data_IF_382243757629
#
_entry.id   IF_382243757629
#
_cell.length_a   1.000
_cell.length_b   1.000
_cell.length_c   1.000
_cell.angle_alpha   90.00
_cell.angle_beta   90.00
_cell.angle_gamma   90.00
#
_symmetry.space_group_name_H-M   'P 1'
#
loop_
_entity.id
_entity.type
_entity.pdbx_description
1 polymer ?
#
# COMPACT_ATOMS: atom_id res chain seq x y z
N UNK A 1 -41.86 17.48 -2.30
CA UNK A 1 -40.47 17.65 -3.64
C UNK A 1 -39.17 18.32 -2.68
N UNK A 2 -39.03 17.45 -2.26
CA UNK A 2 -36.98 17.46 -1.93
C UNK A 2 -35.72 17.51 -3.22
N UNK A 3 -35.45 18.31 -3.00
CA UNK A 3 -34.37 18.67 -4.47
C UNK A 3 -33.33 17.55 -3.68
N UNK A 4 -32.90 16.56 -4.28
CA UNK A 4 -32.03 15.46 -4.04
C UNK A 4 -30.12 16.51 -4.78
N UNK A 5 -29.80 17.19 -3.60
CA UNK A 5 -28.27 17.84 -4.33
C UNK A 5 -27.32 16.77 -4.78
N UNK A 6 -26.99 16.48 -5.89
CA UNK A 6 -25.59 15.58 -6.29
C UNK A 6 -24.61 16.31 -5.88
N UNK A 7 -23.82 15.52 -4.97
CA UNK A 7 -22.63 15.76 -4.49
C UNK A 7 -21.95 14.93 -4.81
N UNK A 8 -21.31 14.99 -6.27
CA UNK A 8 -20.42 14.29 -6.82
C UNK A 8 -19.16 15.00 -6.45
N UNK A 9 -18.32 14.57 -5.55
CA UNK A 9 -16.14 14.68 -5.12
C UNK A 9 -15.79 14.13 -3.98
N UNK A 10 -14.72 13.41 -4.31
CA UNK A 10 -14.55 12.61 -2.50
C UNK A 10 -14.07 13.81 -1.94
N UNK A 11 -14.90 14.57 -0.73
CA UNK A 11 -14.42 15.32 0.22
C UNK A 11 -13.61 15.31 1.14
N UNK A 12 -11.80 15.23 0.77
CA UNK A 12 -10.77 15.51 1.33
C UNK A 12 -10.99 16.78 1.84
N UNK A 13 -11.18 17.21 2.61
CA UNK A 13 -10.84 18.62 4.03
C UNK A 13 -10.10 19.53 3.19
N UNK A 14 -10.38 20.09 1.98
CA UNK A 14 -9.20 21.15 1.65
C UNK A 14 -9.27 22.28 2.40
N UNK A 15 -8.14 22.28 3.01
CA UNK A 15 -7.78 23.79 4.43
C UNK A 15 -6.67 24.12 3.02
N UNK A 16 -7.19 25.71 2.01
CA UNK A 16 -6.51 26.12 1.02
C UNK A 16 -5.42 27.12 2.08
N UNK A 17 -3.87 26.96 2.02
CA UNK A 17 -3.08 27.20 1.95
C UNK A 17 -2.36 28.10 0.90
N UNK A 18 -3.26 29.40 0.42
CA UNK A 18 -2.24 30.35 -0.59
C UNK A 18 -0.88 30.27 -0.27
N UNK A 19 0.16 29.76 -1.01
CA UNK A 19 1.68 30.05 -1.08
C UNK A 19 1.72 30.66 -2.63
N UNK A 20 1.99 32.35 -2.65
CA UNK A 20 2.19 32.99 -3.77
C UNK A 20 3.62 32.22 -4.47
N UNK A 21 3.44 31.39 -5.38
CA UNK A 21 4.87 31.36 -5.92
C UNK A 21 5.75 32.35 -6.96
N UNK A 22 6.81 33.04 -6.67
CA UNK A 22 7.41 34.20 -7.39
C UNK A 22 7.95 33.17 -8.96
N UNK A 23 7.59 33.47 -9.60
CA UNK A 23 8.37 32.90 -10.86
C UNK A 23 9.66 33.39 -11.08
N UNK A 24 10.67 33.02 -11.05
CA UNK A 24 12.23 33.48 -12.25
C UNK A 24 12.69 32.60 -13.37
N UNK A 25 12.02 33.42 -14.18
CA UNK A 25 12.42 32.67 -15.35
C UNK A 25 13.67 32.73 -15.93
N UNK A 26 14.11 31.63 -15.95
CA UNK A 26 15.90 31.86 -16.85
C UNK A 26 15.98 31.00 -17.74
N UNK A 27 15.40 31.39 -18.71
CA UNK A 27 16.43 30.56 -20.87
C UNK A 27 17.61 30.13 -20.28
N UNK A 28 17.99 28.80 -20.84
CA UNK A 28 18.98 28.87 -21.46
C UNK A 28 18.48 27.77 -22.70
N UNK A 29 19.25 27.75 -23.52
CA UNK A 29 19.18 26.92 -24.61
C UNK A 29 20.14 25.85 -24.79
N UNK A 30 19.41 24.97 -25.44
CA UNK A 30 20.43 24.00 -26.49
C UNK A 30 20.86 22.98 -25.74
N UNK A 31 20.57 21.74 -26.27
CA UNK A 31 21.72 20.30 -26.55
C UNK A 31 20.89 19.41 -26.36
N UNK A 32 20.67 18.87 -27.78
CA UNK A 32 19.92 17.22 -28.32
C UNK A 32 21.25 16.39 -27.69
N UNK A 33 20.93 15.66 -26.53
CA UNK A 33 21.67 14.74 -26.14
C UNK A 33 20.79 13.41 -25.87
N UNK A 34 21.04 12.75 -26.74
CA UNK A 34 20.42 11.20 -27.08
C UNK A 34 21.38 10.62 -26.23
N UNK A 35 20.86 10.57 -24.58
CA UNK A 35 21.18 9.71 -23.75
C UNK A 35 20.30 8.24 -23.87
N UNK A 36 21.19 7.53 -24.06
CA UNK A 36 20.35 6.27 -23.45
C UNK A 36 20.12 6.24 -22.26
N UNK A 37 18.77 5.97 -22.06
CA UNK A 37 18.58 5.78 -20.54
C UNK A 37 19.40 4.27 -20.06
N UNK A 38 20.49 5.05 -19.67
CA UNK A 38 21.57 3.40 -18.57
C UNK A 38 20.36 3.18 -17.48
N UNK A 39 19.89 1.82 -17.28
CA UNK A 39 18.95 1.16 -16.14
C UNK A 39 20.11 1.86 -14.86
N UNK A 40 18.50 2.54 -14.52
CA UNK A 40 19.51 2.85 -12.96
C UNK A 40 19.74 1.65 -11.90
N UNK A 41 21.22 1.45 -11.78
CA UNK A 41 21.69 0.22 -11.12
C UNK A 41 20.95 -0.15 -10.03
N UNK A 42 20.59 -1.26 -9.57
CA UNK A 42 20.00 -1.31 -8.61
C UNK A 42 21.13 -0.90 -7.03
N UNK A 43 20.01 -0.48 -6.15
CA UNK A 43 20.50 0.92 -5.24
C UNK A 43 21.54 -0.37 -4.20
N UNK A 44 22.83 -0.20 -4.36
CA UNK A 44 23.67 -1.22 -3.71
C UNK A 44 23.79 -1.03 -2.04
N UNK A 45 23.35 -1.97 -1.76
CA UNK A 45 23.52 -2.11 -0.14
C UNK A 45 24.16 -1.46 0.53
N UNK A 46 24.45 -0.62 0.38
CA UNK A 46 25.62 0.35 1.77
C UNK A 46 25.38 -0.15 3.48
N UNK A 47 25.53 -1.61 3.43
CA UNK A 47 25.69 -2.04 4.66
C UNK A 47 26.71 -2.22 5.08
N UNK A 48 27.79 -1.31 5.61
CA UNK A 48 29.50 -2.00 5.52
C UNK A 48 29.57 -2.97 6.70
N UNK A 49 28.06 -3.82 7.48
CA UNK A 49 28.82 -4.76 8.30
C UNK A 49 28.20 -6.09 7.73
N UNK A 50 27.10 -6.18 6.74
CA UNK A 50 26.42 -7.23 6.78
C UNK A 50 25.88 -7.15 5.23
N UNK A 51 26.83 -8.33 4.48
CA UNK A 51 26.48 -8.72 3.10
C UNK A 51 24.82 -9.05 2.80
N UNK A 52 24.06 -9.10 3.64
CA UNK A 52 22.77 -9.48 3.19
C UNK A 52 21.71 -8.23 3.11
N UNK A 53 21.60 -8.06 1.82
CA UNK A 53 20.74 -7.26 1.35
C UNK A 53 18.93 -8.02 0.17
N UNK A 54 18.22 -8.02 0.94
CA UNK A 54 17.23 -8.24 0.31
C UNK A 54 16.73 -7.97 -1.24
N UNK A 55 17.24 -6.46 -1.67
CA UNK A 55 17.61 -6.32 -3.43
C UNK A 55 18.06 -7.10 -3.93
N UNK A 56 19.12 -8.13 -3.58
CA UNK A 56 20.03 -8.82 -4.37
C UNK A 56 19.94 -9.78 -4.50
N UNK A 57 18.20 -10.28 -4.01
CA UNK A 57 17.46 -11.90 -4.26
C UNK A 57 16.18 -11.94 -4.86
N UNK A 58 16.02 -13.23 -5.57
CA UNK A 58 15.09 -13.68 -6.41
C UNK A 58 14.00 -13.71 -5.15
N UNK A 59 12.49 -13.95 -5.64
CA UNK A 59 12.30 -14.30 -4.48
C UNK A 59 11.61 -15.91 -3.97
N UNK A 60 12.61 -17.01 -4.42
CA UNK A 60 12.88 -18.29 -3.60
C UNK A 60 14.01 -17.88 -2.69
N UNK A 61 14.89 -17.04 -2.70
CA UNK A 61 16.06 -16.58 -1.74
C UNK A 61 15.08 -15.75 -0.97
N UNK A 62 14.50 -15.07 -0.73
CA UNK A 62 13.06 -14.01 -0.39
C UNK A 62 12.84 -14.91 0.45
N UNK A 63 12.33 -16.13 0.09
CA UNK A 63 11.49 -17.24 0.84
C UNK A 63 12.15 -18.12 2.10
N UNK A 64 13.39 -18.15 1.29
CA UNK A 64 14.54 -18.85 2.17
C UNK A 64 14.89 -18.37 3.47
N UNK A 65 15.13 -16.66 3.21
CA UNK A 65 15.55 -15.82 4.32
C UNK A 65 14.01 -15.37 5.33
N UNK A 66 13.11 -15.55 4.67
CA UNK A 66 11.65 -15.41 5.50
C UNK A 66 11.50 -16.32 6.03
N UNK A 67 11.45 -17.79 5.85
CA UNK A 67 11.09 -19.34 6.77
C UNK A 67 12.03 -19.10 7.57
N UNK A 68 13.39 -18.75 7.54
CA UNK A 68 14.37 -18.87 8.85
C UNK A 68 13.76 -17.81 9.51
N UNK A 69 13.21 -16.66 9.06
CA UNK A 69 12.69 -15.73 10.15
C UNK A 69 11.75 -16.01 10.80
N UNK A 70 10.69 -16.94 10.16
CA UNK A 70 9.44 -17.58 10.66
C UNK A 70 9.48 -18.39 11.77
N UNK A 71 10.84 -18.94 11.76
CA UNK A 71 10.75 -20.35 12.42
C UNK A 71 11.94 -20.01 13.55
N UNK A 72 12.91 -18.60 13.40
CA UNK A 72 13.58 -18.39 14.77
C UNK A 72 13.73 -17.19 15.36
N UNK A 73 12.63 -16.70 14.37
CA UNK A 73 12.80 -15.02 15.39
C UNK A 73 13.36 -14.45 15.28
N UNK A 74 13.56 -13.66 16.64
CA UNK A 74 14.61 -12.63 16.59
C UNK A 74 16.16 -13.33 16.82
N UNK A 75 15.94 -14.74 16.91
CA UNK A 75 17.35 -15.48 16.94
C UNK A 75 17.91 -15.51 15.25
N UNK A 76 17.25 -15.76 14.68
CA UNK A 76 17.59 -15.59 12.76
C UNK A 76 18.91 -15.12 12.83
N UNK A 77 19.99 -15.53 11.84
CA UNK A 77 21.40 -15.03 11.66
C UNK A 77 20.85 -13.31 10.42
N UNK A 78 19.48 -13.57 10.39
CA UNK A 78 19.12 -12.57 9.42
C UNK A 78 18.59 -11.10 9.52
N UNK A 79 18.19 -11.56 11.12
CA UNK A 79 17.25 -10.99 11.46
C UNK A 79 17.68 -8.93 11.89
N UNK A 80 19.04 -9.08 12.34
CA UNK A 80 19.59 -7.83 12.15
C UNK A 80 20.03 -7.22 10.84
N UNK A 81 20.61 -7.66 10.03
CA UNK A 81 20.09 -7.69 8.72
C UNK A 81 19.42 -7.28 8.32
N UNK A 82 17.90 -7.66 8.27
CA UNK A 82 16.62 -7.73 7.81
C UNK A 82 16.34 -6.09 8.45
N UNK A 83 16.49 -6.09 9.66
CA UNK A 83 16.11 -4.86 10.75
C UNK A 83 16.66 -3.99 9.77
N UNK A 84 18.06 -3.68 9.65
CA UNK A 84 19.08 -2.70 9.39
C UNK A 84 18.36 -2.36 7.25
N UNK A 85 17.91 -3.42 6.66
CA UNK A 85 17.24 -2.80 5.22
C UNK A 85 15.73 -2.03 5.65
N UNK A 86 15.44 -2.59 6.49
CA UNK A 86 14.04 -1.73 6.90
C UNK A 86 14.55 -0.22 7.27
N UNK A 87 15.46 -0.22 8.03
CA UNK A 87 15.48 1.35 8.33
C UNK A 87 16.17 1.87 7.56
N UNK A 88 16.77 1.13 6.63
CA UNK A 88 17.90 1.87 5.05
C UNK A 88 17.00 2.41 4.73
N UNK A 89 15.58 1.62 4.41
CA UNK A 89 14.89 1.94 3.43
C UNK A 89 15.16 1.61 1.99
N UNK A 90 16.02 0.09 1.92
CA UNK A 90 16.10 -0.33 0.87
C UNK A 90 14.93 -0.97 -0.15
N UNK A 91 15.43 -0.40 -1.43
CA UNK A 91 13.98 -0.88 -2.52
C UNK A 91 14.76 -2.27 -3.31
N UNK A 92 13.87 -3.15 -3.08
CA UNK A 92 13.94 -4.15 -4.46
C UNK A 92 12.97 -3.91 -5.77
N UNK A 93 13.47 -4.95 -6.60
CA UNK A 93 12.46 -4.54 -8.10
C UNK A 93 12.07 -5.72 -8.14
N UNK A 94 10.67 -6.04 -8.46
CA UNK A 94 10.22 -7.19 -9.07
C UNK A 94 9.57 -6.81 -10.78
N UNK A 95 10.16 -7.61 -11.51
CA UNK A 95 9.58 -7.32 -12.89
C UNK A 95 8.10 -8.03 -13.17
N UNK A 96 7.28 -7.48 -13.93
CA UNK A 96 6.05 -8.11 -13.97
C UNK A 96 6.10 -9.04 -15.04
N UNK A 97 4.82 -9.84 -15.60
CA UNK A 97 4.78 -10.26 -16.97
C UNK A 97 4.74 -9.47 -18.04
N UNK A 98 4.47 -7.90 -17.86
CA UNK A 98 4.27 -7.23 -18.97
C UNK A 98 5.95 -6.64 -19.16
N UNK A 99 6.69 -6.65 -18.64
CA UNK A 99 8.47 -6.24 -18.45
C UNK A 99 8.56 -5.38 -17.91
N UNK A 100 7.38 -4.70 -17.26
CA UNK A 100 7.36 -3.53 -16.23
C UNK A 100 7.85 -3.89 -15.04
N UNK A 101 8.65 -2.77 -14.49
CA UNK A 101 9.48 -2.83 -12.82
C UNK A 101 8.52 -2.53 -12.03
N UNK A 102 8.35 -3.61 -10.88
CA UNK A 102 7.39 -2.92 -9.34
C UNK A 102 8.45 -2.60 -8.59
N UNK A 103 9.10 -1.40 -8.45
CA UNK A 103 10.22 -1.02 -7.03
C UNK A 103 9.26 -1.30 -5.90
N UNK A 104 9.77 -2.56 -4.97
CA UNK A 104 9.43 -2.75 -3.12
C UNK A 104 9.89 -2.01 -2.21
N UNK A 105 9.42 -2.52 -1.23
CA UNK A 105 10.51 -2.36 0.16
C UNK A 105 9.84 -3.22 0.92
N UNK A 106 10.91 -3.30 2.18
CA UNK A 106 10.44 -4.01 3.44
C UNK A 106 9.43 -3.29 4.52
N UNK A 107 8.76 -3.20 4.68
CA UNK A 107 7.94 -2.58 5.32
C UNK A 107 7.34 -3.86 6.67
N UNK A 108 7.24 -4.49 7.12
CA UNK A 108 7.37 -5.39 8.67
C UNK A 108 8.64 -6.84 8.27
N UNK A 109 9.10 -7.09 9.81
CA UNK A 109 9.45 -8.06 10.06
C UNK A 109 8.71 -8.59 10.68
N UNK A 110 8.20 -10.28 11.11
CA UNK A 110 7.29 -10.86 11.50
C UNK A 110 6.20 -10.36 12.12
N UNK A 111 5.59 -9.30 10.94
CA UNK A 111 4.14 -8.78 11.53
C UNK A 111 2.98 -9.18 11.42
N UNK A 112 3.07 -9.84 9.78
CA UNK A 112 1.51 -10.96 9.54
C UNK A 112 1.54 -12.14 9.66
N UNK A 113 0.25 -12.52 9.90
CA UNK A 113 -0.01 -13.42 10.80
C UNK A 113 -0.34 -15.02 9.21
N UNK A 114 0.52 -16.09 9.01
CA UNK A 114 0.89 -16.93 8.41
C UNK A 114 -0.74 -17.36 7.97
N UNK A 115 -1.50 -17.42 6.96
CA UNK A 115 -2.45 -18.65 6.65
C UNK A 115 -2.44 -19.73 6.43
N UNK A 116 -1.17 -20.30 6.78
CA UNK A 116 -1.49 -21.77 6.66
C UNK A 116 -1.78 -22.69 8.30
N UNK A 117 -2.25 -22.18 8.94
CA UNK A 117 -2.65 -22.46 10.37
C UNK A 117 -1.53 -22.73 11.77
N UNK A 118 -0.31 -22.51 11.15
CA UNK A 118 0.81 -22.87 12.00
C UNK A 118 0.68 -21.86 12.91
N UNK A 119 0.24 -20.38 13.13
CA UNK A 119 0.21 -19.88 14.17
C UNK A 119 1.32 -18.91 14.30
N UNK A 120 2.12 -19.07 13.30
CA UNK A 120 3.65 -18.32 12.67
C UNK A 120 3.25 -16.82 12.18
N UNK A 121 4.35 -16.00 12.47
CA UNK A 121 4.49 -14.84 11.42
C UNK A 121 5.12 -14.88 10.46
N UNK A 122 4.74 -14.91 9.32
CA UNK A 122 5.51 -14.67 8.12
C UNK A 122 6.62 -13.68 8.00
N UNK A 123 7.74 -14.08 7.85
CA UNK A 123 9.29 -13.40 7.92
C UNK A 123 9.61 -11.90 7.23
N UNK A 124 8.72 -11.91 6.44
CA UNK A 124 9.03 -10.52 5.77
C UNK A 124 7.67 -9.75 4.93
N UNK A 125 7.71 -8.76 5.46
CA UNK A 125 6.50 -8.22 4.62
C UNK A 125 6.78 -7.05 3.69
N UNK A 126 6.56 -6.95 2.57
CA UNK A 126 6.80 -5.87 1.49
C UNK A 126 5.76 -5.34 1.28
N UNK A 127 5.95 -4.10 0.73
CA UNK A 127 4.87 -3.61 -0.10
C UNK A 127 5.41 -2.49 -1.28
N UNK A 128 4.91 -2.47 -2.49
CA UNK A 128 5.45 -1.71 -3.23
C UNK A 128 5.09 -0.49 -3.55
N UNK A 129 6.78 -0.02 -3.89
CA UNK A 129 7.12 1.64 -3.89
C UNK A 129 6.65 2.06 -4.90
N UNK A 130 5.79 1.81 -5.68
CA UNK A 130 4.80 2.15 -7.32
C UNK A 130 3.50 2.00 -7.26
N UNK A 131 2.93 2.41 -8.07
CA UNK A 131 1.83 1.63 -7.98
C UNK A 131 1.93 0.82 -9.70
N UNK A 132 0.82 -0.23 -9.49
CA UNK A 132 0.49 -0.86 -10.77
C UNK A 132 0.16 -0.03 -11.72
N UNK A 133 0.78 -0.37 -13.34
CA UNK A 133 0.62 0.34 -14.17
C UNK A 133 -0.69 1.01 -14.84
N UNK A 134 -1.81 0.17 -14.35
CA UNK A 134 -3.59 0.67 -14.47
C UNK A 134 -3.96 0.84 -13.31
N UNK A 135 -4.80 1.89 -13.14
CA UNK A 135 -6.07 1.69 -12.26
C UNK A 135 -7.19 1.15 -11.98
N UNK A 136 -7.62 1.09 -11.04
CA UNK A 136 -9.15 -0.71 -10.46
C UNK A 136 -9.70 0.10 -9.70
N UNK A 137 -11.02 -0.43 -9.93
CA UNK A 137 -12.15 -0.45 -8.60
C UNK A 137 -11.57 -1.15 -7.73
N UNK A 138 -12.80 -0.37 -6.51
CA UNK A 138 -12.67 -1.37 -5.35
C UNK A 138 -14.24 -2.36 -5.79
N UNK A 139 -15.28 -2.17 -6.17
CA UNK A 139 -16.24 -3.00 -6.97
C UNK A 139 -16.47 -2.36 -8.15
N UNK A 140 -17.32 -2.98 -8.78
CA UNK A 140 -18.00 -2.49 -9.86
C UNK A 140 -19.33 -1.84 -9.81
N UNK A 141 -19.61 -1.22 -8.63
CA UNK A 141 -20.93 -0.54 -8.05
C UNK A 141 -20.38 0.51 -7.38
N UNK A 142 -21.42 1.16 -6.96
CA UNK A 142 -21.27 1.70 -5.70
C UNK A 142 -21.33 1.50 -4.48
N UNK A 143 -20.84 -0.02 -4.01
CA UNK A 143 -20.84 -0.30 -2.60
C UNK A 143 -19.85 -0.91 -1.76
N UNK A 144 -19.57 -0.42 -0.79
CA UNK A 144 -18.42 -0.85 0.26
C UNK A 144 -18.80 -1.93 0.92
N UNK A 145 -20.02 -2.92 0.83
CA UNK A 145 -20.51 -3.96 1.05
C UNK A 145 -19.97 -5.22 1.26
N UNK A 146 -19.49 -6.14 2.17
CA UNK A 146 -18.69 -7.01 2.61
C UNK A 146 -17.30 -6.58 2.30
N UNK A 147 -16.82 -5.12 2.82
CA UNK A 147 -15.77 -4.78 2.74
C UNK A 147 -14.58 -5.57 1.88
N UNK A 148 -13.20 -5.47 2.26
CA UNK A 148 -11.97 -5.77 1.53
C UNK A 148 -12.44 -7.55 0.58
N UNK A 149 -13.32 -8.60 2.17
CA UNK A 149 -13.33 -9.73 1.59
C UNK A 149 -14.08 -9.52 0.50
N UNK A 150 -15.24 -9.11 -0.09
CA UNK A 150 -15.90 -9.25 -1.16
C UNK A 150 -15.97 -8.28 -2.30
N UNK A 151 -14.63 -7.56 -2.03
CA UNK A 151 -14.14 -6.91 -2.88
C UNK A 151 -13.59 -7.42 -4.17
N UNK A 152 -14.40 -7.25 -5.59
CA UNK A 152 -14.13 -6.84 -6.75
C UNK A 152 -12.28 -7.14 -7.30
N UNK A 153 -11.60 -5.85 -5.83
CA UNK A 153 -10.16 -5.84 -6.43
C UNK A 153 -9.67 -6.15 -5.93
N UNK A 154 -10.00 -7.46 -4.31
CA UNK A 154 -8.96 -8.17 -3.67
C UNK A 154 -9.42 -9.85 -4.68
N UNK A 155 -10.28 -9.99 -4.80
CA UNK A 155 -10.57 -10.90 -6.62
C UNK A 155 -9.66 -10.83 -7.51
N UNK A 156 -9.31 -9.70 -7.91
CA UNK A 156 -8.33 -9.75 -9.17
C UNK A 156 -6.96 -9.84 -8.65
N UNK A 157 -6.27 -9.14 -7.18
CA UNK A 157 -5.58 -9.23 -7.14
C UNK A 157 -4.96 -10.72 -6.67
N UNK A 158 -5.84 -11.68 -6.03
CA UNK A 158 -5.45 -12.78 -5.62
C UNK A 158 -5.62 -13.82 -6.42
N UNK A 159 -6.54 -13.81 -7.49
CA UNK A 159 -6.78 -14.69 -8.41
C UNK A 159 -7.05 -14.42 -9.95
N UNK A 160 -6.80 -13.01 -9.71
CA UNK A 160 -7.67 -12.65 -11.29
C UNK A 160 -6.48 -11.70 -12.15
N UNK A 161 -6.85 -10.33 -12.85
CA UNK A 161 -6.10 -10.05 -13.76
C UNK A 161 -4.72 -9.33 -12.92
N UNK A 162 -4.75 -8.96 -11.71
CA UNK A 162 -3.55 -8.43 -11.45
C UNK A 162 -3.09 -9.48 -10.49
N UNK A 163 -3.36 -10.65 -10.00
CA UNK A 163 -2.11 -12.07 -9.68
C UNK A 163 -1.72 -12.40 -10.98
N UNK A 164 -2.20 -12.40 -11.99
CA UNK A 164 -1.38 -12.75 -13.47
C UNK A 164 -0.45 -12.14 -14.13
N UNK A 165 -0.47 -10.74 -13.28
CA UNK A 165 0.75 -10.08 -13.58
C UNK A 165 1.77 -10.38 -12.87
N UNK A 166 2.02 -10.95 -11.81
CA UNK A 166 3.14 -11.23 -11.00
C UNK A 166 3.93 -12.68 -11.96
N UNK A 167 5.09 -12.83 -11.86
CA UNK A 167 6.00 -13.82 -12.15
C UNK A 167 5.65 -14.80 -11.73
N UNK A 168 6.33 -16.36 -12.16
CA UNK A 168 5.71 -17.56 -11.86
C UNK A 168 6.78 -17.68 -10.30
N UNK A 169 7.82 -17.42 -9.97
CA UNK A 169 8.94 -17.26 -9.37
C UNK A 169 8.04 -16.82 -8.40
N UNK A 170 7.61 -15.68 -8.34
CA UNK A 170 6.66 -15.13 -7.26
C UNK A 170 5.83 -16.06 -6.89
N UNK A 171 4.92 -15.85 -7.82
CA UNK A 171 3.88 -16.83 -7.41
C UNK A 171 3.81 -18.05 -6.36
N UNK A 172 5.14 -18.71 -6.89
CA UNK A 172 5.60 -19.78 -6.12
C UNK A 172 5.97 -19.91 -4.78
N UNK A 173 6.06 -18.70 -4.46
CA UNK A 173 7.24 -18.32 -3.56
C UNK A 173 6.51 -17.22 -2.58
N UNK A 174 5.23 -16.25 -2.86
CA UNK A 174 4.77 -15.99 -2.00
C UNK A 174 4.24 -16.64 -0.79
N UNK A 175 3.81 -15.96 0.43
CA UNK A 175 3.18 -16.89 1.54
C UNK A 175 1.86 -15.84 2.09
N UNK A 176 0.91 -16.76 1.80
CA UNK A 176 -0.77 -15.94 2.09
C UNK A 176 -0.50 -15.44 3.90
N UNK A 177 -1.28 -14.63 3.92
CA UNK A 177 -1.35 -14.13 5.20
C UNK A 177 -2.35 -13.89 5.71
N UNK A 178 -3.36 -14.23 7.21
CA UNK A 178 -4.44 -13.32 7.27
C UNK A 178 -4.35 -12.04 7.55
N UNK A 179 -5.33 -11.48 6.91
CA UNK A 179 -5.71 -9.83 6.50
C UNK A 179 -6.75 -9.97 7.53
N UNK A 180 -6.80 -9.11 9.08
CA UNK A 180 -8.37 -8.67 9.48
C UNK A 180 -8.89 -7.42 8.46
N UNK A 181 -10.01 -7.31 8.32
CA UNK A 181 -10.76 -7.00 7.64
C UNK A 181 -12.09 -6.17 8.10
N UNK A 182 -12.60 -4.82 8.20
CA UNK A 182 -14.09 -4.70 8.45
C UNK A 182 -14.88 -5.06 6.97
N UNK A 183 -15.56 -5.62 7.29
CA UNK A 183 -16.67 -6.66 6.49
C UNK A 183 -18.16 -5.58 6.84
N UNK A 184 -18.74 -4.43 6.19
CA UNK A 184 -19.64 -4.06 6.40
C UNK A 184 -20.74 -4.81 5.80
N UNK A 185 -22.00 -4.71 6.54
CA UNK A 185 -23.22 -4.45 6.19
C UNK A 185 -23.30 -3.34 5.39
N UNK A 186 -24.45 -3.90 4.30
CA UNK A 186 -24.97 -2.66 3.66
C UNK A 186 -25.88 -2.03 4.71
N UNK A 187 -25.81 -0.54 4.70
CA UNK A 187 -26.63 0.64 5.58
C UNK A 187 -26.58 0.54 6.84
N UNK A 188 -25.42 -0.12 7.28
CA UNK A 188 -24.81 -0.27 8.66
C UNK A 188 -23.65 0.73 8.72
N UNK A 189 -23.99 1.77 9.62
CA UNK A 189 -23.04 2.50 10.14
C UNK A 189 -22.20 2.22 11.42
N UNK A 190 -22.76 1.36 11.90
CA UNK A 190 -22.25 0.42 13.15
C UNK A 190 -21.10 0.02 12.87
N UNK A 191 -19.83 -0.13 12.98
CA UNK A 191 -18.63 -1.25 12.58
C UNK A 191 -19.42 -2.87 12.60
N UNK A 192 -19.33 -3.39 11.34
CA UNK A 192 -19.39 -4.98 12.27
C UNK A 192 -18.08 -5.45 12.10
N UNK A 193 -17.75 -6.50 13.31
CA UNK A 193 -16.70 -7.00 13.41
C UNK A 193 -15.46 -7.46 12.22
N UNK A 194 -14.51 -7.14 12.27
CA UNK A 194 -13.42 -7.27 11.28
C UNK A 194 -13.73 -9.33 11.53
N UNK A 195 -13.32 -9.58 10.18
CA UNK A 195 -12.78 -11.18 9.79
C UNK A 195 -11.54 -11.06 9.09
N UNK A 196 -11.07 -12.71 9.65
CA UNK A 196 -9.98 -13.07 8.65
C UNK A 196 -10.04 -12.79 6.98
N UNK A 197 -9.39 -12.66 6.60
CA UNK A 197 -9.24 -13.41 5.08
C UNK A 197 -7.37 -13.61 4.81
N UNK A 198 -7.55 -14.90 4.25
CA UNK A 198 -6.48 -15.09 3.22
C UNK A 198 -5.50 -14.69 1.81
N UNK A 199 -4.77 -13.85 2.45
CA UNK A 199 -4.46 -13.14 0.84
C UNK A 199 -2.86 -13.09 0.79
N UNK A 200 -3.15 -13.69 -0.38
CA UNK A 200 -1.44 -13.92 -1.23
C UNK A 200 -0.97 -12.09 -1.70
N UNK A 201 -1.59 -11.28 -2.12
CA UNK A 201 -1.48 -9.95 -2.03
C UNK A 201 -2.58 -8.77 -2.13
N UNK A 202 -2.50 -8.03 -1.30
CA UNK A 202 -3.31 -6.95 -0.40
C UNK A 202 -2.95 -5.75 -0.57
N UNK A 203 -4.09 -5.04 0.02
CA UNK A 203 -3.74 -3.44 0.26
C UNK A 203 -3.67 -3.40 1.70
N UNK A 204 -2.57 -2.40 1.73
CA UNK A 204 -2.50 -1.72 3.57
C UNK A 204 -3.60 -1.27 3.57
N UNK A 205 -4.46 -1.62 4.98
CA UNK A 205 -5.38 -0.89 5.83
C UNK A 205 -5.39 0.46 6.10
N UNK A 206 -5.93 1.64 6.62
CA UNK A 206 -5.41 2.98 7.38
C UNK A 206 -5.45 2.38 8.62
N UNK A 207 -5.46 1.74 9.41
CA UNK A 207 -4.52 0.99 10.49
C UNK A 207 -3.18 0.34 10.69
N UNK A 208 -3.25 -0.09 9.47
CA UNK A 208 -1.40 -0.48 8.85
C UNK A 208 -0.72 0.60 8.90
N UNK A 209 -0.82 1.99 7.96
CA UNK A 209 -0.24 2.95 7.66
C UNK A 209 -0.05 3.73 8.95
N UNK A 210 -0.89 4.25 9.92
CA UNK A 210 -1.15 4.77 10.63
C UNK A 210 -0.75 4.59 12.14
N UNK A 211 -0.11 5.52 13.29
CA UNK A 211 -0.25 4.76 14.63
C UNK A 211 -1.47 5.39 15.16
N UNK A 212 -1.90 6.23 15.31
CA UNK A 212 -3.26 6.89 15.96
C UNK A 212 -4.24 7.12 14.55
N UNK A 213 -5.45 7.27 14.85
CA UNK A 213 -6.58 7.29 14.43
C UNK A 213 -6.78 8.66 14.04
N UNK A 214 -7.22 8.91 12.76
CA UNK A 214 -7.53 10.45 12.62
C UNK A 214 -8.42 11.28 13.94
N UNK A 215 -8.69 12.10 14.47
CA UNK A 215 -8.89 12.65 15.75
C UNK A 215 -10.74 12.76 15.36
N UNK A 216 -11.41 13.56 14.03
CA UNK A 216 -12.54 13.70 13.58
C UNK A 216 -13.50 12.72 13.36
N UNK A 217 -12.49 11.78 13.25
CA UNK A 217 -13.59 10.09 13.22
C UNK A 217 -13.53 9.48 14.60
N UNK A 218 -13.35 10.28 15.59
CA UNK A 218 -13.47 9.33 16.89
C UNK A 218 -14.73 9.39 17.31
N UNK A 219 -15.70 10.76 16.93
CA UNK A 219 -17.15 11.19 17.83
C UNK A 219 -18.00 9.65 16.86
N UNK A 220 -17.44 8.87 16.14
CA UNK A 220 -18.19 8.20 15.02
C UNK A 220 -18.67 6.62 15.37
N UNK A 221 -19.54 6.21 15.85
CA UNK A 221 -19.48 4.42 16.12
C UNK A 221 -19.09 3.33 14.99
N UNK A 222 -18.40 3.30 13.60
CA UNK A 222 -18.42 2.28 12.95
C UNK A 222 -16.12 2.61 13.37
N UNK A 223 -16.22 3.31 14.17
CA UNK A 223 -14.41 3.32 14.43
C UNK A 223 -13.68 2.70 14.93
N UNK A 224 -14.49 1.58 15.67
CA UNK A 224 -13.79 0.67 16.25
C UNK A 224 -13.52 -0.65 15.45
N UNK A 225 -14.12 -0.45 14.52
CA UNK A 225 -13.68 -1.46 13.37
C UNK A 225 -12.27 -1.55 12.90
N UNK A 226 -12.09 -0.19 12.39
CA UNK A 226 -10.65 -0.23 11.82
C UNK A 226 -9.93 -0.49 12.81
N UNK A 227 -9.81 -0.26 14.44
CA UNK A 227 -8.93 -0.80 15.17
C UNK A 227 -8.43 -1.52 15.16
N UNK A 228 -9.11 -2.83 14.37
CA UNK A 228 -9.11 -4.10 14.37
C UNK A 228 -8.77 -4.79 12.89
N UNK A 229 -8.39 -3.73 12.05
CA UNK A 229 -7.62 -4.15 10.95
C UNK A 229 -6.24 -4.12 10.72
N UNK A 230 -5.57 -4.59 12.03
CA UNK A 230 -4.18 -4.96 12.56
C UNK A 230 -3.68 -3.73 12.93
N UNK A 231 -2.24 -3.56 12.74
CA UNK A 231 -1.26 -2.69 13.72
C UNK A 231 -0.62 -1.67 12.52
N UNK A 232 0.47 -0.82 12.85
CA UNK A 232 0.90 -0.21 12.05
C UNK A 232 2.29 -0.60 11.78
N UNK A 233 2.77 -1.29 10.70
CA UNK A 233 3.81 -1.84 10.13
C UNK A 233 5.13 -0.80 10.29
N UNK A 234 5.83 -1.46 10.96
CA UNK A 234 7.63 -1.12 11.67
C UNK A 234 8.04 0.08 11.12
N UNK A 235 8.00 -0.18 9.06
CA UNK A 235 8.41 0.88 8.45
C UNK A 235 7.96 2.23 8.54
N UNK A 236 6.62 2.29 8.53
CA UNK A 236 5.42 3.67 9.30
C UNK A 236 5.81 4.04 10.72
N UNK A 237 6.25 3.23 11.44
CA UNK A 237 6.40 3.64 12.85
C UNK A 237 7.20 5.19 13.20
N UNK A 238 6.95 6.02 13.46
CA UNK A 238 7.61 7.30 14.03
C UNK A 238 7.57 8.18 12.75
N UNK A 239 6.72 7.92 11.28
CA UNK A 239 6.66 8.55 10.58
C UNK A 239 5.29 8.79 9.37
N UNK A 240 4.46 7.96 9.98
CA UNK A 240 2.81 8.51 9.61
C UNK A 240 2.39 8.39 10.87
N UNK A 241 1.90 9.26 11.59
CA UNK A 241 0.82 9.58 12.81
C UNK A 241 -0.21 9.23 12.04
N UNK A 242 -0.85 10.67 12.10
CA UNK A 242 -2.67 10.16 11.78
C UNK A 242 -2.41 11.11 10.13
N UNK A 243 -3.49 11.57 9.95
CA UNK A 243 -3.96 12.04 8.47
C UNK A 243 -2.96 13.51 8.45
N UNK A 244 -2.57 13.95 7.33
CA UNK A 244 -2.01 15.09 7.17
C UNK A 244 -0.22 15.14 6.81
N UNK A 245 0.43 14.30 7.51
CA UNK A 245 2.10 13.99 7.46
C UNK A 245 2.73 12.65 7.18
N UNK A 246 1.79 12.19 6.18
CA UNK A 246 2.81 10.77 5.93
C UNK A 246 4.34 11.51 5.42
N UNK A 247 4.60 12.70 6.04
CA UNK A 247 6.31 13.62 5.83
C UNK A 247 6.43 13.08 4.43
N UNK A 248 6.39 13.62 3.53
CA UNK A 248 5.90 12.75 1.86
C UNK A 248 6.14 11.28 2.10
N UNK A 249 6.36 10.67 2.94
CA UNK A 249 6.47 9.05 2.83
C UNK A 249 5.60 8.26 1.69
N UNK A 250 4.37 8.60 2.56
CA UNK A 250 3.11 8.00 1.99
C UNK A 250 2.85 8.79 0.08
N UNK A 251 3.46 10.22 0.32
CA UNK A 251 3.39 10.75 -1.19
C UNK A 251 4.50 10.47 -2.59
N UNK A 252 5.72 9.88 -2.02
CA UNK A 252 6.54 9.37 -2.17
C UNK A 252 5.95 8.47 -2.83
N UNK A 253 5.75 7.42 -2.60
CA UNK A 253 5.17 6.10 -3.10
C UNK A 253 4.64 6.09 -4.64
N UNK A 254 4.24 7.34 -4.65
CA UNK A 254 3.48 7.50 -5.82
C UNK A 254 4.47 8.61 -6.77
N UNK A 255 5.32 8.89 -6.21
CA UNK A 255 6.20 10.40 -7.21
C UNK A 255 7.13 9.86 -8.15
N UNK A 256 7.79 8.71 -7.68
CA UNK A 256 8.68 7.61 -8.14
C UNK A 256 8.08 6.74 -9.08
N UNK A 257 7.41 6.97 -10.16
CA UNK A 257 7.16 6.24 -11.35
C UNK A 257 7.29 7.60 -12.51
N UNK A 258 8.77 7.24 -12.89
CA UNK A 258 9.28 8.48 -13.71
C UNK A 258 8.43 7.57 -15.24
N UNK A 259 7.47 8.33 -16.23
CA UNK A 259 7.13 7.80 -16.96
C UNK A 259 5.39 7.54 -16.89
N UNK A 260 5.25 7.48 -16.02
CA UNK A 260 3.86 7.67 -15.61
C UNK A 260 2.88 8.28 -15.82
N UNK A 261 1.83 8.05 -16.82
CA UNK A 261 1.00 9.70 -16.89
C UNK A 261 -0.06 9.72 -15.51
N UNK A 262 -0.25 10.38 -14.36
CA UNK A 262 -0.95 10.41 -13.49
C UNK A 262 -2.47 10.12 -14.07
N UNK A 263 -3.12 9.10 -13.50
CA UNK A 263 -4.23 8.77 -14.11
C UNK A 263 -5.33 9.33 -13.50
N UNK A 264 -5.81 10.58 -14.20
CA UNK A 264 -6.92 11.08 -13.81
C UNK A 264 -6.73 12.64 -13.41
N UNK A 265 -7.15 13.65 -13.43
CA UNK A 265 -6.72 15.29 -13.32
C UNK A 265 -6.07 15.60 -12.28
N UNK A 266 -6.50 14.83 -11.69
CA UNK A 266 -5.84 15.04 -9.92
C UNK A 266 -4.82 14.11 -9.77
N UNK A 267 -4.24 13.52 -10.09
CA UNK A 267 -2.89 12.45 -10.30
C UNK A 267 -3.31 12.00 -8.72
N UNK A 268 -2.66 10.52 -8.49
CA UNK A 268 -2.18 10.63 -7.29
C UNK A 268 -2.75 9.61 -6.27
N UNK A 269 -4.44 8.87 -5.95
CA UNK A 269 -4.61 8.46 -4.95
C UNK A 269 -4.32 7.18 -5.16
N UNK A 270 -4.49 6.14 -4.15
CA UNK A 270 -4.18 4.79 -4.22
C UNK A 270 -5.27 4.09 -3.36
N UNK A 271 -5.49 3.58 -3.54
CA UNK A 271 -6.60 2.42 -2.27
C UNK A 271 -6.15 2.00 -1.20
N UNK A 272 -6.27 2.03 -0.11
CA UNK A 272 -6.71 0.94 0.86
C UNK A 272 -7.75 -0.28 1.14
N UNK A 273 -7.57 -1.06 1.69
CA UNK A 273 -7.92 -1.97 1.80
C UNK A 273 -9.18 -1.79 2.53
N UNK A 274 -9.68 -0.61 3.74
CA UNK A 274 -10.68 0.09 4.59
C UNK A 274 -11.85 0.02 4.04
N UNK A 275 -12.59 0.17 4.08
CA UNK A 275 -13.94 0.54 4.14
C UNK A 275 -14.56 1.67 4.73
N UNK A 276 -15.30 2.98 4.00
CA UNK A 276 -15.16 4.10 5.06
C UNK A 276 -16.59 3.91 5.50
N UNK A 277 -16.56 4.00 7.23
CA UNK A 277 -17.51 3.31 8.12
C UNK A 277 -19.20 3.83 7.78
N UNK A 278 -18.92 5.53 7.48
CA UNK A 278 -20.26 6.03 7.36
C UNK A 278 -21.12 6.48 5.99
N UNK A 279 -20.76 5.75 5.11
CA UNK A 279 -21.31 5.54 4.23
C UNK A 279 -20.96 3.90 3.29
N UNK A 280 -22.15 3.12 2.74
CA UNK A 280 -21.84 2.14 2.36
C UNK A 280 -21.31 2.47 0.51
N UNK A 281 -20.77 3.25 0.29
CA UNK A 281 -20.02 3.83 -0.70
C UNK A 281 -19.02 3.64 -1.06
N UNK A 282 -18.02 4.06 0.09
CA UNK A 282 -16.85 4.45 0.04
C UNK A 282 -15.71 3.49 0.24
N UNK A 283 -14.80 3.20 0.44
CA UNK A 283 -12.85 3.08 0.58
C UNK A 283 -12.18 4.25 1.31
N UNK A 284 -11.71 3.83 1.97
CA UNK A 284 -10.38 4.66 2.02
C UNK A 284 -9.06 4.64 1.09
N UNK A 285 -8.44 5.86 0.85
CA UNK A 285 -7.40 5.99 -0.32
C UNK A 285 -6.52 6.76 0.46
N UNK A 286 -5.08 6.42 0.06
CA UNK A 286 -4.33 7.65 0.47
C UNK A 286 -3.90 8.64 -0.86
N UNK A 287 -4.21 9.81 -0.38
CA UNK A 287 -4.33 10.94 -1.67
C UNK A 287 -3.07 11.41 -2.05
N UNK A 288 -2.81 12.34 -3.02
CA UNK A 288 -1.72 12.84 -3.48
C UNK A 288 -0.85 13.06 -2.73
N UNK A 289 -1.12 14.13 -2.16
CA UNK A 289 -0.32 14.82 -0.68
C UNK A 289 0.33 13.73 0.43
N UNK A 290 0.01 12.74 0.41
CA UNK A 290 0.00 11.66 1.29
C UNK A 290 -0.77 11.29 2.40
N UNK A 291 -1.78 12.10 2.63
CA UNK A 291 -3.21 12.01 3.73
C UNK A 291 -3.79 10.30 3.50
N UNK A 292 -3.58 9.66 4.85
CA UNK A 292 -4.29 8.38 4.21
C UNK A 292 -5.93 8.16 4.79
N UNK A 293 -6.33 9.96 5.20
CA UNK A 293 -7.48 10.00 5.71
C UNK A 293 -8.63 10.22 4.72
N UNK A 294 -8.57 10.03 3.56
CA UNK A 294 -9.23 10.30 2.23
C UNK A 294 -10.27 9.44 2.07
N UNK A 295 -11.25 9.48 1.43
CA UNK A 295 -12.17 8.28 0.61
C UNK A 295 -12.55 8.08 -0.58
N UNK A 296 -13.22 7.02 -1.50
CA UNK A 296 -13.54 7.87 -2.80
C UNK A 296 -14.16 6.35 -2.87
N UNK A 297 -15.60 6.60 -3.65
CA UNK A 297 -16.69 5.57 -4.14
C UNK A 297 -15.73 4.32 -4.35
N UNK A 298 -16.39 3.54 -4.11
CA UNK A 298 -16.01 1.69 -4.87
C UNK A 298 -15.64 1.38 -6.24
N UNK A 299 -16.55 1.69 -6.88
CA UNK A 299 -16.60 1.96 -8.34
C UNK A 299 -15.43 3.15 -9.26
N UNK A 300 -15.11 4.03 -8.52
CA UNK A 300 -14.24 4.99 -8.98
C UNK A 300 -12.78 3.97 -9.06
N UNK A 301 -11.73 4.81 -10.26
CA UNK A 301 -10.93 3.53 -10.58
C UNK A 301 -9.53 4.27 -10.02
N UNK A 302 -8.47 3.79 -9.22
CA UNK A 302 -7.66 4.80 -8.27
C UNK A 302 -6.57 3.68 -8.29
N UNK A 303 -5.35 4.36 -8.13
CA UNK A 303 -3.77 3.49 -8.34
C UNK A 303 -4.25 2.09 -7.16
N UNK A 304 -3.14 1.05 -7.60
CA UNK A 304 -2.77 0.08 -6.38
C UNK A 304 -1.58 0.02 -6.07
N UNK A 305 -1.37 -0.40 -4.84
CA UNK A 305 -0.17 -0.54 -4.05
C UNK A 305 0.02 -1.66 -3.39
N UNK A 306 0.34 -2.97 -4.14
CA UNK A 306 0.43 -3.88 -3.37
C UNK A 306 0.93 -4.45 -2.66
N UNK A 307 1.00 -4.67 -1.48
CA UNK A 307 1.51 -5.47 0.06
C UNK A 307 1.72 -6.79 0.00
N UNK A 308 2.72 -8.05 0.03
CA UNK A 308 2.82 -9.29 -0.03
C UNK A 308 3.87 -9.58 0.94
N UNK A 309 4.10 -11.20 1.44
CA UNK A 309 5.06 -11.57 2.26
C UNK A 309 5.80 -12.62 1.58
N UNK A 310 6.76 -13.37 2.37
CA UNK A 310 7.35 -14.39 2.07
C UNK A 310 7.60 -14.85 3.18
#
# INVERSE_FOLDING_TARGET
>A
MGKHATQSHGSCHMVRRLLATLAIMSAVCGGFLTGSAVAAEPAKCNTGVDKVCYAGYNAAGLKQIADDLSEKGRGSTYYAAMEKNLTDGVKGTLTLSDGSNLPFRLIGILHDDKADGSGRKAGLTFMAWNALPKAYAMNNSYTNRGGWRDSLLRNQMNNGEIWNQFPTDFQNNVTPVLKQTNNMAYGSSSGSSASATADKVWLVSYRELVSTMYDGWKTYGGFQAWSQEGSQYEYFSGKVTNNYSGNGILSGIYNTVSGSTPLGANGSFWWERSPYPYDYYFFLLVYSDGDPSCYSNASGRYSVVPAFSF
#
